data_IF_047824004021
#
_entry.id   IF_047824004021
#
_cell.length_a   1.000
_cell.length_b   1.000
_cell.length_c   1.000
_cell.angle_alpha   90.00
_cell.angle_beta   90.00
_cell.angle_gamma   90.00
#
_symmetry.space_group_name_H-M   'P 1'
#
loop_
_entity.id
_entity.type
_entity.pdbx_description
1 polymer ?
#
# COMPACT_ATOMS: atom_id res chain seq x y z
N UNK A 1 -1.94 -1.36 33.23
CA UNK A 1 -2.81 -1.75 32.93
C UNK A 1 -2.71 -3.15 32.54
N UNK A 2 -4.21 -3.50 32.24
CA UNK A 2 -4.18 -5.43 31.83
C UNK A 2 -5.11 -5.22 30.96
N UNK A 3 -4.89 -6.05 29.94
CA UNK A 3 -5.61 -6.22 28.61
C UNK A 3 -6.24 -8.14 28.89
N UNK A 4 -7.39 -7.83 28.47
CA UNK A 4 -8.70 -8.83 28.50
C UNK A 4 -9.44 -9.09 27.21
N UNK A 5 -9.81 -10.19 26.65
CA UNK A 5 -10.49 -10.33 25.62
C UNK A 5 -12.17 -11.11 26.35
N UNK A 6 -13.41 -10.54 25.20
CA UNK A 6 -14.27 -11.35 25.66
C UNK A 6 -15.14 -11.43 24.09
N UNK A 7 -15.27 -12.40 23.21
CA UNK A 7 -15.37 -12.89 22.36
C UNK A 7 -14.11 -12.18 21.19
N UNK A 8 -14.36 -11.22 20.63
CA UNK A 8 -13.71 -10.58 19.40
C UNK A 8 -13.48 -9.39 20.13
N UNK A 9 -13.90 -8.43 20.95
CA UNK A 9 -13.65 -7.75 21.91
C UNK A 9 -12.37 -7.44 22.54
N UNK A 10 -11.64 -6.49 22.73
CA UNK A 10 -10.41 -6.61 23.57
C UNK A 10 -10.85 -5.21 25.18
N UNK A 11 -10.83 -5.54 25.91
CA UNK A 11 -10.92 -4.85 26.98
C UNK A 11 -9.69 -4.30 28.13
N UNK A 12 -9.47 -3.02 28.09
CA UNK A 12 -8.39 -2.30 28.85
C UNK A 12 -8.67 -2.48 30.40
N UNK A 13 -8.39 -2.90 31.43
CA UNK A 13 -8.26 -2.50 32.84
C UNK A 13 -7.03 -2.34 33.81
N UNK A 14 -7.01 -1.27 34.51
CA UNK A 14 -6.37 -0.56 35.61
C UNK A 14 -6.60 -1.56 36.76
N UNK A 15 -5.55 -1.55 37.66
CA UNK A 15 -5.66 -2.65 38.77
C UNK A 15 -7.09 -2.49 39.54
N UNK A 16 -7.25 -0.93 39.88
CA UNK A 16 -8.29 -0.91 40.72
C UNK A 16 -9.77 -1.14 40.14
N UNK A 17 -9.66 -1.28 38.87
CA UNK A 17 -10.90 -2.32 38.00
C UNK A 17 -10.76 -3.54 37.82
N UNK A 18 -9.76 -4.24 38.22
CA UNK A 18 -10.18 -5.50 37.88
C UNK A 18 -11.16 -6.04 38.87
N UNK A 19 -11.83 -5.91 39.52
CA UNK A 19 -13.27 -6.60 40.23
C UNK A 19 -13.55 -5.93 39.42
N UNK A 20 -14.25 -5.53 38.00
CA UNK A 20 -15.02 -5.28 37.27
C UNK A 20 -14.84 -7.14 36.43
N UNK A 21 -13.75 -7.43 36.22
CA UNK A 21 -13.15 -8.62 35.29
C UNK A 21 -14.01 -9.69 35.74
N UNK A 22 -14.69 -10.51 35.05
CA UNK A 22 -15.66 -11.89 35.26
C UNK A 22 -15.10 -12.77 34.44
N UNK A 23 -15.75 -14.49 34.69
CA UNK A 23 -15.26 -15.38 34.05
C UNK A 23 -15.32 -15.24 32.50
N UNK A 24 -16.43 -13.74 31.96
CA UNK A 24 -16.35 -13.95 30.56
C UNK A 24 -15.80 -13.30 29.71
N UNK A 25 -14.44 -12.52 30.57
CA UNK A 25 -12.66 -12.39 30.22
C UNK A 25 -12.50 -13.34 30.45
N UNK A 26 -11.05 -13.39 29.36
CA UNK A 26 -10.18 -14.37 29.22
C UNK A 26 -8.69 -13.46 29.07
N UNK A 27 -7.53 -13.65 30.34
CA UNK A 27 -6.93 -12.78 30.08
C UNK A 27 -5.80 -13.37 28.97
N UNK A 28 -5.44 -11.62 28.57
CA UNK A 28 -4.02 -11.72 27.04
C UNK A 28 -2.77 -12.37 27.35
N UNK A 29 -2.58 -12.73 26.99
CA UNK A 29 -0.58 -13.01 26.95
C UNK A 29 -0.08 -12.09 26.65
N UNK A 30 1.18 -12.34 26.98
CA UNK A 30 2.08 -10.83 26.58
C UNK A 30 2.02 -10.90 24.58
N UNK A 31 2.16 -11.79 23.69
CA UNK A 31 1.97 -12.09 22.71
C UNK A 31 0.41 -11.37 21.86
N UNK A 32 -0.64 -11.91 22.75
CA UNK A 32 -1.64 -11.19 22.05
C UNK A 32 -1.73 -10.03 22.38
N UNK A 33 -1.17 -9.24 23.70
CA UNK A 33 -1.20 -7.69 23.67
C UNK A 33 -0.40 -7.05 22.59
N UNK A 34 0.80 -7.74 22.82
CA UNK A 34 1.33 -7.11 21.55
C UNK A 34 1.20 -6.89 20.12
N UNK A 35 0.82 -7.93 19.63
CA UNK A 35 -0.16 -8.28 18.54
C UNK A 35 -1.61 -7.57 18.34
N UNK A 36 -2.19 -7.06 19.61
CA UNK A 36 -3.33 -5.96 19.70
C UNK A 36 -2.61 -4.72 19.71
N UNK A 37 -1.44 -4.18 20.14
CA UNK A 37 -0.69 -2.71 20.32
C UNK A 37 0.06 -2.59 18.79
N UNK A 38 0.73 -3.52 18.26
CA UNK A 38 1.63 -3.60 17.04
C UNK A 38 1.21 -4.49 16.37
N UNK A 39 -0.21 -4.46 15.43
CA UNK A 39 -0.96 -5.33 14.58
C UNK A 39 0.53 -5.40 13.32
N UNK A 40 1.00 -4.50 13.23
CA UNK A 40 2.43 -4.34 11.74
C UNK A 40 3.39 -5.41 11.78
N UNK A 41 3.68 -5.36 13.44
CA UNK A 41 4.31 -6.54 13.59
C UNK A 41 4.54 -8.21 13.37
N UNK A 42 2.93 -8.56 12.92
CA UNK A 42 2.42 -10.38 12.38
C UNK A 42 1.95 -10.00 10.95
N UNK A 43 2.30 -8.84 10.38
CA UNK A 43 1.62 -9.26 9.04
C UNK A 43 2.77 -9.93 8.29
N UNK A 44 2.13 -10.74 7.03
CA UNK A 44 3.19 -11.43 6.14
C UNK A 44 3.54 -10.35 5.33
N UNK A 45 5.01 -11.13 4.80
CA UNK A 45 5.43 -9.85 4.00
C UNK A 45 5.15 -9.08 2.49
N UNK A 46 3.82 -10.13 2.27
CA UNK A 46 3.07 -9.32 1.34
C UNK A 46 2.31 -8.32 2.13
N UNK A 47 1.99 -8.25 3.06
CA UNK A 47 0.73 -7.54 3.79
C UNK A 47 1.47 -6.26 4.19
N UNK A 48 2.90 -6.59 4.98
CA UNK A 48 3.41 -5.22 5.06
C UNK A 48 3.94 -4.48 3.88
N UNK A 49 4.44 -5.13 2.82
CA UNK A 49 4.58 -4.29 1.50
C UNK A 49 3.14 -3.87 0.95
N UNK A 50 2.04 -4.28 0.94
CA UNK A 50 0.50 -3.18 0.38
C UNK A 50 0.08 -2.27 1.68
N UNK A 51 0.55 -2.30 2.53
CA UNK A 51 0.70 -1.55 3.82
C UNK A 51 1.77 -0.54 3.64
N UNK A 52 2.67 -0.93 3.57
CA UNK A 52 3.48 0.54 2.60
C UNK A 52 3.31 1.12 1.68
N UNK A 53 3.29 0.41 0.48
CA UNK A 53 2.38 0.95 -0.38
C UNK A 53 0.91 2.12 -0.57
N UNK A 54 0.31 1.90 0.64
CA UNK A 54 -1.31 2.75 1.08
C UNK A 54 -0.47 3.86 1.22
N UNK A 55 0.91 3.89 2.31
CA UNK A 55 1.25 5.28 2.71
C UNK A 55 1.70 6.28 1.61
N UNK A 56 1.62 5.95 0.51
CA UNK A 56 2.01 7.05 -0.77
C UNK A 56 0.63 7.51 -1.26
N UNK A 57 0.88 9.03 -0.90
CA UNK A 57 -0.05 9.69 -1.82
C UNK A 57 0.01 9.56 -3.22
N UNK A 58 -1.19 9.79 -3.97
CA UNK A 58 -1.31 9.60 -4.87
C UNK A 58 -0.80 10.42 -5.62
N UNK A 59 -0.56 10.42 -7.70
CA UNK A 59 0.11 10.98 -8.25
C UNK A 59 -1.65 11.66 -9.16
N UNK A 60 -1.03 12.83 -9.54
CA UNK A 60 -1.93 13.31 -10.46
C UNK A 60 -1.79 13.06 -11.86
N UNK A 61 -2.27 12.97 -12.73
CA UNK A 61 -1.81 12.43 -14.41
C UNK A 61 -0.41 13.26 -14.82
N UNK A 62 -1.03 14.51 -14.60
CA UNK A 62 0.12 15.67 -14.55
C UNK A 62 1.77 15.34 -14.37
N UNK A 63 1.29 14.87 -12.70
CA UNK A 63 2.58 14.43 -11.87
C UNK A 63 3.36 13.50 -12.49
N UNK A 64 2.65 12.17 -12.61
CA UNK A 64 3.31 11.28 -13.25
C UNK A 64 3.90 11.01 -14.59
N UNK A 65 2.78 11.79 -15.27
CA UNK A 65 3.94 11.87 -16.77
C UNK A 65 5.05 12.76 -16.71
N UNK A 66 4.93 14.10 -16.11
CA UNK A 66 6.15 15.01 -15.60
C UNK A 66 7.23 13.70 -14.91
N UNK A 67 7.31 12.97 -13.99
CA UNK A 67 7.93 12.10 -13.44
C UNK A 67 8.66 11.51 -14.29
N UNK A 68 7.63 10.50 -15.07
CA UNK A 68 8.53 10.03 -16.00
C UNK A 68 9.05 10.52 -17.38
N UNK A 69 8.86 11.71 -17.69
CA UNK A 69 9.72 12.72 -18.44
C UNK A 69 11.28 13.20 -18.41
N UNK A 70 11.23 13.21 -16.71
CA UNK A 70 11.97 14.03 -16.09
C UNK A 70 13.36 12.71 -15.87
N UNK A 71 12.80 11.32 -15.62
CA UNK A 71 13.76 10.49 -15.67
C UNK A 71 13.73 9.69 -17.27
N UNK A 72 13.38 10.01 -17.75
CA UNK A 72 13.90 9.96 -19.64
C UNK A 72 12.76 8.21 -19.58
N UNK A 73 12.08 8.39 -19.03
CA UNK A 73 10.93 6.92 -19.29
C UNK A 73 9.55 7.17 -20.42
N UNK A 74 9.47 8.53 -20.27
CA UNK A 74 7.91 9.15 -20.89
C UNK A 74 7.90 8.13 -22.56
N UNK A 75 9.00 8.52 -23.56
CA UNK A 75 8.87 7.76 -24.63
C UNK A 75 8.70 6.19 -24.65
N UNK A 76 9.48 5.37 -23.54
CA UNK A 76 9.86 4.61 -23.32
C UNK A 76 8.28 3.76 -22.84
N UNK A 77 7.55 4.14 -22.08
CA UNK A 77 6.15 3.79 -21.36
C UNK A 77 5.39 3.55 -22.61
N UNK A 78 5.38 5.01 -23.34
CA UNK A 78 4.00 4.91 -24.47
C UNK A 78 4.56 3.81 -25.61
N UNK A 79 6.11 3.85 -25.93
CA UNK A 79 6.20 2.51 -26.75
C UNK A 79 5.54 1.17 -26.22
N UNK A 80 6.01 1.00 -24.53
CA UNK A 80 6.07 0.11 -24.11
C UNK A 80 4.07 -0.76 -24.15
N UNK A 81 3.54 0.89 -24.06
CA UNK A 81 1.74 0.60 -24.37
C UNK A 81 1.71 0.29 -25.87
N UNK A 82 2.14 0.62 -26.60
CA UNK A 82 2.25 0.21 -28.04
C UNK A 82 1.89 -1.30 -28.67
N UNK A 83 3.52 -1.66 -27.66
CA UNK A 83 3.41 -2.85 -28.02
C UNK A 83 3.30 -4.10 -27.09
N UNK A 84 2.10 -3.63 -26.57
CA UNK A 84 1.40 -4.66 -25.64
C UNK A 84 0.20 -5.77 -26.68
N UNK A 85 1.08 -7.16 -26.74
CA UNK A 85 0.12 -8.07 -28.03
C UNK A 85 -1.14 -8.21 -27.49
N UNK A 86 -1.72 -8.01 -26.20
CA UNK A 86 -3.02 -8.85 -25.99
C UNK A 86 -4.38 -7.60 -26.09
N UNK A 87 -4.86 -7.26 -27.40
CA UNK A 87 -5.62 -5.95 -27.30
C UNK A 87 -6.71 -5.71 -26.10
N UNK A 88 -6.95 -6.69 -25.42
CA UNK A 88 -7.54 -6.25 -24.13
C UNK A 88 -6.94 -5.65 -22.69
N UNK A 89 -5.90 -6.50 -22.87
CA UNK A 89 -4.84 -5.75 -22.05
C UNK A 89 -4.39 -3.94 -22.54
N UNK A 90 -4.04 -3.97 -23.64
CA UNK A 90 -3.50 -3.06 -24.30
C UNK A 90 -4.72 -1.53 -23.92
N UNK A 91 -5.51 -1.95 -24.43
CA UNK A 91 -7.10 -1.24 -24.35
C UNK A 91 -7.25 -0.56 -22.91
N UNK A 92 -7.14 -1.76 -21.66
CA UNK A 92 -7.08 -1.37 -20.27
C UNK A 92 -5.91 -0.36 -19.87
N UNK A 93 -4.45 -0.71 -20.56
CA UNK A 93 -3.58 0.22 -19.45
C UNK A 93 -3.53 1.63 -20.53
N UNK A 94 -3.54 1.68 -22.15
CA UNK A 94 -4.10 2.48 -22.59
C UNK A 94 -5.46 3.72 -21.97
N UNK A 95 -6.06 3.04 -21.40
CA UNK A 95 -7.36 3.80 -21.00
C UNK A 95 -7.21 4.34 -19.34
N UNK A 96 -6.15 3.38 -18.73
CA UNK A 96 -6.14 4.20 -17.35
C UNK A 96 -4.56 5.09 -17.64
N UNK A 97 -3.70 5.11 -18.30
CA UNK A 97 -2.77 5.88 -18.47
C UNK A 97 -3.38 7.15 -19.29
N UNK A 98 -4.35 7.39 -19.70
CA UNK A 98 -4.09 8.62 -20.78
C UNK A 98 -5.71 9.22 -19.65
N UNK A 99 -6.67 8.52 -19.31
CA UNK A 99 -8.28 9.24 -18.64
C UNK A 99 -8.11 9.27 -16.87
N UNK A 100 -6.88 8.61 -16.71
CA UNK A 100 -6.67 8.45 -14.96
C UNK A 100 -6.43 10.08 -14.73
N UNK A 101 -7.27 10.40 -13.51
CA UNK A 101 -7.09 11.73 -12.98
C UNK A 101 -6.09 10.94 -11.84
N UNK A 102 -5.74 10.27 -11.33
CA UNK A 102 -5.13 10.23 -10.18
C UNK A 102 -4.47 8.59 -10.79
N UNK A 103 -3.31 8.24 -10.10
CA UNK A 103 -2.46 7.12 -10.36
C UNK A 103 -2.20 6.94 -8.57
N UNK A 104 -2.02 5.63 -8.07
CA UNK A 104 -2.46 5.22 -6.98
C UNK A 104 -0.84 4.22 -6.62
N UNK A 105 0.20 4.60 -5.75
CA UNK A 105 1.28 3.04 -5.83
C UNK A 105 0.76 1.67 -5.63
N UNK A 106 -0.73 1.29 -5.48
CA UNK A 106 -1.29 0.38 -5.10
C UNK A 106 -1.76 0.10 -6.51
N UNK A 107 -2.30 0.84 -7.77
CA UNK A 107 -2.86 0.76 -8.66
C UNK A 107 -1.88 -0.17 -9.31
N UNK A 108 -2.55 -1.49 -10.19
CA UNK A 108 -2.12 -2.43 -10.65
C UNK A 108 -1.34 -2.33 -12.07
N UNK A 109 -2.35 -1.15 -12.87
CA UNK A 109 -1.63 -0.87 -14.07
C UNK A 109 -0.64 -0.14 -14.40
N UNK A 110 -0.36 0.54 -12.78
CA UNK A 110 1.03 1.06 -12.72
C UNK A 110 2.21 0.73 -12.36
N UNK A 111 2.05 -0.20 -11.38
CA UNK A 111 2.21 -1.66 -11.32
C UNK A 111 3.38 -2.32 -12.66
N UNK A 112 2.22 -2.84 -13.47
CA UNK A 112 2.92 -3.68 -14.23
C UNK A 112 3.54 -2.43 -15.04
N UNK A 113 3.01 -1.38 -16.01
CA UNK A 113 4.05 -0.19 -16.36
C UNK A 113 5.66 -0.16 -16.21
N UNK A 114 5.71 0.03 -14.27
CA UNK A 114 6.88 0.35 -14.29
C UNK A 114 7.30 -1.00 -13.93
N UNK A 115 7.13 -2.09 -13.64
CA UNK A 115 7.28 -3.28 -13.61
C UNK A 115 8.40 -3.82 -15.00
N UNK A 116 7.22 -3.60 -16.52
CA UNK A 116 7.89 -3.96 -17.42
C UNK A 116 8.91 -2.96 -17.84
N UNK A 117 9.41 -1.43 -17.29
CA UNK A 117 10.38 -1.00 -17.66
C UNK A 117 11.54 -1.50 -16.47
N UNK A 118 11.28 -2.27 -15.60
CA UNK A 118 12.56 -2.92 -14.69
C UNK A 118 13.20 -2.60 -13.76
N UNK A 119 12.38 -1.20 -13.62
CA UNK A 119 12.77 -0.89 -12.19
C UNK A 119 12.18 -1.63 -10.87
N UNK A 120 13.03 -1.22 -10.26
CA UNK A 120 13.38 -1.79 -8.89
C UNK A 120 11.77 -0.89 -7.72
N UNK A 121 11.44 -1.39 -6.93
CA UNK A 121 10.56 -1.29 -5.88
C UNK A 121 11.14 0.66 -5.17
N UNK A 122 12.16 0.39 -4.86
CA UNK A 122 12.90 1.32 -4.26
C UNK A 122 13.13 2.44 -5.09
N UNK A 123 13.40 2.16 -7.07
CA UNK A 123 13.51 3.21 -7.80
C UNK A 123 12.22 3.65 -8.14
N UNK A 124 11.17 3.01 -7.24
CA UNK A 124 10.21 3.57 -8.06
C UNK A 124 8.83 4.54 -6.83
N UNK A 125 9.49 3.99 -5.72
CA UNK A 125 9.09 4.54 -4.57
C UNK A 125 9.84 5.92 -4.43
N UNK A 126 11.17 6.13 -4.54
CA UNK A 126 11.77 7.75 -5.01
C UNK A 126 11.26 8.22 -6.23
N UNK A 127 11.64 7.86 -6.98
CA UNK A 127 10.82 8.73 -8.64
C UNK A 127 9.57 9.20 -8.02
N UNK A 128 8.70 8.34 -6.85
CA UNK A 128 7.04 8.84 -6.65
C UNK A 128 7.40 10.00 -5.90
N UNK A 129 7.85 9.72 -4.91
CA UNK A 129 8.63 10.84 -3.93
C UNK A 129 8.73 12.37 -4.68
N UNK A 130 9.87 12.18 -5.91
CA UNK A 130 10.28 13.28 -6.72
C UNK A 130 8.78 13.67 -7.08
N UNK A 131 8.25 13.05 -8.01
CA UNK A 131 7.03 13.27 -8.32
C UNK A 131 5.59 14.13 -7.84
N UNK A 132 5.78 13.97 -6.33
CA UNK A 132 5.20 14.37 -5.48
C UNK A 132 5.33 16.09 -5.35
N UNK A 133 6.33 15.98 -5.55
CA UNK A 133 7.21 17.90 -5.02
C UNK A 133 6.45 18.51 -6.62
N UNK A 134 6.17 17.86 -7.73
CA UNK A 134 6.27 18.35 -9.27
C UNK A 134 4.79 19.11 -9.73
#
# INVERSE_FOLDING_TARGET
>A
MRYFKKGLEVYAFEENQLHLVDNTFSAMNAEEVDRHINPQNYMSDEEKELFRLTQFKPLTRRQFKLALLENGLLSTVEQMIESIEDPTVKARIQIEYSESERFERTNQSVQYMLGVLGLTSDQVDEMWQQALTL
#
